data_IF_367679192428
#
_entry.id   IF_367679192428
#
_cell.length_a   1.000
_cell.length_b   1.000
_cell.length_c   1.000
_cell.angle_alpha   90.00
_cell.angle_beta   90.00
_cell.angle_gamma   90.00
#
_symmetry.space_group_name_H-M   'P 1'
#
loop_
_entity.id
_entity.type
_entity.pdbx_description
1 polymer ?
#
# COMPACT_ATOMS: atom_id res chain seq x y z
N UNK A 1 1.41 16.22 31.84
CA UNK A 1 0.82 15.41 30.41
C UNK A 1 1.59 16.12 29.04
N UNK A 2 2.53 14.71 28.98
CA UNK A 2 3.17 14.27 28.22
C UNK A 2 3.14 13.83 27.16
N UNK A 3 3.99 13.68 25.91
CA UNK A 3 4.03 13.99 24.59
C UNK A 3 2.99 12.81 24.05
N UNK A 4 1.75 13.25 22.86
CA UNK A 4 1.32 12.19 22.28
C UNK A 4 1.62 11.94 20.68
N UNK A 5 1.65 10.64 20.02
CA UNK A 5 2.02 10.60 18.84
C UNK A 5 0.55 10.07 18.39
N UNK A 6 0.83 10.41 16.97
CA UNK A 6 -0.31 10.06 16.38
C UNK A 6 0.16 9.56 14.97
N UNK A 7 -0.59 7.87 14.91
CA UNK A 7 -0.29 7.92 13.35
C UNK A 7 -1.07 8.38 12.39
N UNK A 8 -0.50 8.34 11.11
CA UNK A 8 -1.38 8.88 10.18
C UNK A 8 -2.39 8.30 9.30
N UNK A 9 -2.12 7.15 8.54
CA UNK A 9 -3.04 5.76 7.24
C UNK A 9 -3.99 5.38 8.75
N UNK A 10 -5.08 5.12 8.75
CA UNK A 10 -5.95 4.60 9.35
C UNK A 10 -6.35 4.73 10.95
N UNK A 11 -5.71 5.97 10.75
CA UNK A 11 -6.06 6.83 12.32
C UNK A 11 -6.43 8.01 12.40
N UNK A 12 -5.52 9.02 11.43
CA UNK A 12 -6.03 9.99 11.29
C UNK A 12 -6.84 10.46 10.00
N UNK A 13 -6.08 9.86 9.01
CA UNK A 13 -7.33 9.70 8.29
C UNK A 13 -7.64 8.23 7.42
N UNK A 14 -8.68 8.09 6.75
CA UNK A 14 -9.20 7.04 6.00
C UNK A 14 -8.63 6.83 4.38
N UNK A 15 -7.47 6.63 4.82
CA UNK A 15 -6.97 6.14 3.33
C UNK A 15 -6.42 4.79 2.89
N UNK A 16 -7.30 4.29 2.82
CA UNK A 16 -6.84 2.66 2.93
C UNK A 16 -7.54 2.80 1.61
N UNK A 17 -8.80 3.08 1.02
CA UNK A 17 -9.64 3.36 -0.38
C UNK A 17 -7.98 3.74 -1.62
N UNK A 18 -7.93 5.18 -1.22
CA UNK A 18 -6.52 5.80 -2.02
C UNK A 18 -5.51 4.80 -2.42
N UNK A 19 -5.19 4.72 -1.07
CA UNK A 19 -3.61 3.42 -1.51
C UNK A 19 -4.30 2.04 -2.37
N UNK A 20 -5.45 1.65 -1.94
CA UNK A 20 -5.74 0.26 -2.84
C UNK A 20 -6.03 1.21 -4.24
N UNK A 21 -6.91 2.13 -4.85
CA UNK A 21 -6.61 2.95 -6.31
C UNK A 21 -5.39 2.72 -5.90
N UNK A 22 -4.02 3.44 -5.92
CA UNK A 22 -2.66 3.68 -6.28
C UNK A 22 -2.16 2.33 -6.76
N UNK A 23 -2.18 1.58 -5.71
CA UNK A 23 -1.85 0.10 -5.48
C UNK A 23 -2.24 -0.70 -7.26
N UNK A 24 -3.41 -0.52 -7.45
CA UNK A 24 -4.36 -1.40 -8.50
C UNK A 24 -3.78 -0.42 -10.05
N UNK A 25 -3.57 1.03 -9.62
CA UNK A 25 -3.46 1.84 -10.89
C UNK A 25 -1.91 1.47 -11.51
N UNK A 26 -1.16 1.09 -10.33
CA UNK A 26 0.65 0.25 -10.46
C UNK A 26 0.38 -0.69 -11.12
N UNK A 27 -0.10 -1.41 -10.99
CA UNK A 27 -0.30 -2.97 -11.10
C UNK A 27 -1.35 -2.70 -12.75
N UNK A 28 -1.81 -2.29 -13.14
CA UNK A 28 -2.42 -1.93 -14.30
C UNK A 28 -1.45 -1.20 -15.26
N UNK A 29 -0.57 -0.40 -14.89
CA UNK A 29 0.42 0.28 -15.77
C UNK A 29 1.32 -1.00 -16.02
N UNK A 30 1.80 -2.16 -15.00
CA UNK A 30 2.63 -2.90 -15.28
C UNK A 30 1.59 -4.12 -15.97
N UNK A 31 1.19 -4.36 -16.42
CA UNK A 31 0.16 -5.18 -17.05
C UNK A 31 -0.29 -6.59 -16.38
N UNK A 32 -0.88 -6.44 -14.77
CA UNK A 32 -0.80 -7.58 -13.94
C UNK A 32 -2.65 -7.04 -13.44
N UNK A 33 -2.94 -8.26 -13.07
CA UNK A 33 -4.38 -7.69 -12.88
C UNK A 33 -4.97 -7.50 -11.36
N UNK A 34 -6.07 -6.37 -11.13
CA UNK A 34 -5.94 -5.52 -10.20
C UNK A 34 -6.10 -7.26 -9.12
N UNK A 35 -5.85 -6.16 -7.87
CA UNK A 35 -6.07 -7.25 -6.34
C UNK A 35 -7.23 -6.84 -5.81
N UNK A 36 -7.57 -7.30 -5.10
CA UNK A 36 -9.22 -7.45 -4.26
C UNK A 36 -8.42 -6.23 -2.96
N UNK A 37 -9.59 -5.05 -2.44
CA UNK A 37 -8.91 -4.27 -2.08
C UNK A 37 -8.43 -4.32 -0.49
N UNK A 38 -9.00 -5.21 -0.20
CA UNK A 38 -9.22 -6.33 1.31
C UNK A 38 -7.78 -6.41 1.55
N UNK A 39 -6.81 -7.21 0.56
CA UNK A 39 -5.94 -7.67 -0.08
C UNK A 39 -4.74 -6.58 0.55
N UNK A 40 -4.80 -5.26 -0.24
CA UNK A 40 -4.06 -4.53 -0.34
C UNK A 40 -4.19 -3.29 0.84
N UNK A 41 -5.47 -3.44 1.55
CA UNK A 41 -5.44 -2.91 3.12
C UNK A 41 -4.50 -3.52 4.12
N UNK A 42 -4.67 -5.09 3.88
CA UNK A 42 -3.90 -5.89 4.66
C UNK A 42 -2.09 -5.04 4.59
N UNK A 43 -2.00 -4.33 3.66
CA UNK A 43 -0.39 -4.32 3.01
C UNK A 43 0.18 -3.22 3.78
N UNK A 44 -0.74 -2.00 4.19
CA UNK A 44 -0.72 -0.86 4.81
C UNK A 44 0.15 -0.47 6.42
N UNK A 45 0.74 0.53 6.69
CA UNK A 45 1.14 0.83 7.79
C UNK A 45 2.82 0.32 7.71
N UNK A 46 3.55 -0.62 6.87
CA UNK A 46 4.63 -0.70 7.10
C UNK A 46 5.94 -0.07 5.86
N UNK A 47 5.16 1.47 5.53
CA UNK A 47 5.77 2.04 4.37
C UNK A 47 5.49 1.94 2.99
N UNK A 48 5.79 2.30 1.84
CA UNK A 48 5.82 2.82 0.68
C UNK A 48 6.23 1.58 0.07
N UNK A 49 7.78 1.31 0.17
CA UNK A 49 8.03 0.46 -0.02
C UNK A 49 7.80 -1.05 -0.25
N UNK A 50 7.46 -1.21 1.55
CA UNK A 50 6.83 -2.68 1.17
C UNK A 50 5.23 -2.90 1.06
N UNK A 51 4.96 -1.96 0.92
CA UNK A 51 3.95 -1.62 0.33
C UNK A 51 3.77 -2.45 -1.03
N UNK A 52 4.12 -1.16 -2.48
CA UNK A 52 4.80 -1.72 -3.43
C UNK A 52 5.67 -3.33 -3.52
N UNK A 53 6.24 -3.87 -3.08
CA UNK A 53 6.72 -5.26 -2.89
C UNK A 53 5.87 -5.83 -2.88
N UNK A 54 4.73 -5.91 -1.81
CA UNK A 54 3.80 -6.71 -1.64
C UNK A 54 2.80 -7.15 -2.90
N UNK A 55 2.65 -5.66 -3.44
CA UNK A 55 1.84 -5.23 -4.60
C UNK A 55 2.27 -5.77 -5.73
N UNK A 56 3.21 -5.47 -5.98
CA UNK A 56 4.14 -6.61 -7.19
C UNK A 56 4.06 -8.12 -6.96
N UNK A 57 4.11 -8.62 -5.86
CA UNK A 57 4.25 -10.09 -5.31
C UNK A 57 6.23 -10.69 -5.33
N UNK A 58 6.63 -11.98 -5.52
CA UNK A 58 7.33 -12.35 -4.77
C UNK A 58 8.59 -11.84 -5.96
N UNK A 59 8.15 -11.97 -7.17
CA UNK A 59 9.21 -11.61 -8.42
C UNK A 59 9.59 -10.77 -8.46
N UNK A 60 9.11 -9.31 -7.68
CA UNK A 60 9.51 -8.10 -7.77
C UNK A 60 10.96 -7.60 -7.60
N UNK A 61 11.69 -6.96 -8.20
CA UNK A 61 13.07 -6.76 -8.05
C UNK A 61 12.83 -5.20 -7.31
N UNK A 62 14.44 -5.03 -7.03
CA UNK A 62 14.66 -4.01 -6.36
C UNK A 62 14.50 -2.70 -7.02
N UNK A 63 14.52 -2.69 -8.59
CA UNK A 63 14.38 -1.41 -8.72
C UNK A 63 12.64 -1.22 -9.80
N UNK A 64 12.30 -2.00 -8.90
CA UNK A 64 10.75 -2.10 -9.24
C UNK A 64 10.19 -1.39 -8.08
N UNK A 65 10.89 -1.72 -7.16
CA UNK A 65 10.50 -0.83 -5.86
C UNK A 65 10.49 0.02 -5.70
#
# INVERSE_FOLDING_TARGET
MDLVIFDLDGTLIDSKLDLAHAANATRGHMGMSPLEYERVYSYVGNGAPVLIRRVLGPDATEAQV
#
